data_IF_837489469677
#
_entry.id   IF_837489469677
#
_cell.length_a   1.000
_cell.length_b   1.000
_cell.length_c   1.000
_cell.angle_alpha   90.00
_cell.angle_beta   90.00
_cell.angle_gamma   90.00
#
_symmetry.space_group_name_H-M   'P 1'
#
loop_
_entity.id
_entity.type
_entity.pdbx_description
1 polymer ?
#
# COMPACT_ATOMS: atom_id res chain seq x y z
N UNK A 1 7.30 8.25 -2.65
CA UNK A 1 7.82 6.51 -2.05
C UNK A 1 7.15 5.85 -3.53
N UNK A 2 7.82 4.79 -3.75
CA UNK A 2 7.97 4.24 -5.12
C UNK A 2 7.59 2.68 -4.63
N UNK A 3 6.30 2.42 -5.44
CA UNK A 3 6.26 0.91 -5.35
C UNK A 3 8.04 0.22 -5.75
N UNK A 4 8.09 -1.24 -4.59
CA UNK A 4 9.39 -1.57 -5.02
C UNK A 4 9.12 -2.90 -6.04
N UNK A 5 8.36 -3.62 -6.44
CA UNK A 5 7.82 -4.84 -6.59
C UNK A 5 6.91 -5.42 -7.19
N UNK A 6 6.78 -6.13 -8.23
CA UNK A 6 5.60 -6.44 -8.63
C UNK A 6 5.04 -5.90 -9.94
N UNK A 7 3.55 -5.51 -10.30
CA UNK A 7 2.73 -5.22 -11.53
C UNK A 7 3.36 -4.16 -11.48
N UNK A 8 3.26 -2.93 -10.39
CA UNK A 8 3.49 -1.53 -10.42
C UNK A 8 5.09 -1.32 -10.00
N UNK A 9 5.76 -2.20 -10.02
CA UNK A 9 7.62 -1.86 -9.39
C UNK A 9 8.00 -0.50 -10.33
N UNK A 10 8.56 0.19 -9.64
CA UNK A 10 8.86 1.42 -10.08
C UNK A 10 7.95 2.80 -10.19
N UNK A 11 6.88 2.62 -10.29
CA UNK A 11 5.67 3.25 -10.19
C UNK A 11 5.50 4.68 -8.80
N UNK A 12 5.34 5.63 -9.09
CA UNK A 12 5.40 6.30 -7.56
C UNK A 12 3.87 6.81 -7.08
N UNK A 13 4.22 6.75 -5.68
CA UNK A 13 2.98 7.24 -4.77
C UNK A 13 3.13 8.06 -4.39
N UNK A 14 2.07 8.79 -4.21
CA UNK A 14 2.53 10.14 -3.50
C UNK A 14 2.03 10.07 -1.56
N UNK A 15 2.46 10.69 -1.06
CA UNK A 15 2.32 10.48 0.86
C UNK A 15 1.55 11.59 1.32
N UNK A 16 0.86 11.84 2.65
CA UNK A 16 0.08 12.67 3.20
C UNK A 16 0.86 14.13 3.23
N UNK A 17 0.54 15.24 3.03
CA UNK A 17 1.29 16.62 3.66
C UNK A 17 1.90 16.37 4.86
N UNK A 18 3.20 16.57 4.83
CA UNK A 18 3.89 16.81 6.33
C UNK A 18 4.81 15.24 6.28
N UNK A 19 4.31 14.20 5.24
CA UNK A 19 5.30 13.11 5.05
C UNK A 19 6.12 12.94 4.33
N UNK A 20 7.18 13.07 4.18
CA UNK A 20 8.67 13.29 3.05
C UNK A 20 8.58 11.77 2.46
N UNK A 21 9.03 11.66 1.57
CA UNK A 21 9.14 10.18 0.82
C UNK A 21 10.81 10.43 1.13
N UNK A 22 10.72 9.27 1.34
CA UNK A 22 12.23 8.36 1.80
C UNK A 22 12.72 7.45 1.71
N UNK A 23 14.18 7.23 0.99
CA UNK A 23 14.64 6.26 0.67
C UNK A 23 14.83 5.32 1.62
N UNK A 24 14.76 5.48 3.16
CA UNK A 24 14.86 4.81 4.46
C UNK A 24 13.17 3.87 4.67
N UNK A 25 12.18 4.68 4.30
CA UNK A 25 10.97 4.18 4.20
C UNK A 25 10.64 3.27 2.97
N UNK A 26 11.17 3.54 1.89
CA UNK A 26 11.26 2.53 0.89
C UNK A 26 12.06 1.22 1.04
N UNK A 27 13.63 1.02 1.60
CA UNK A 27 13.97 -0.10 2.14
C UNK A 27 13.28 -0.70 3.36
N UNK A 28 12.88 0.14 4.12
CA UNK A 28 12.07 -0.48 5.67
C UNK A 28 10.89 -1.71 4.89
N UNK A 29 10.07 -1.14 4.02
CA UNK A 29 9.34 -1.71 3.81
C UNK A 29 9.71 -2.93 2.43
N UNK A 30 10.64 -2.29 1.69
CA UNK A 30 11.20 -4.07 0.92
C UNK A 30 12.07 -4.47 2.17
N UNK A 31 12.65 -4.46 3.00
CA UNK A 31 12.52 -5.48 3.39
C UNK A 31 11.56 -6.16 4.59
N UNK A 32 10.54 -5.56 5.07
CA UNK A 32 9.33 -6.31 5.54
C UNK A 32 8.77 -7.27 4.44
N UNK A 33 8.45 -6.98 3.32
CA UNK A 33 8.13 -7.31 1.96
C UNK A 33 8.90 -8.64 1.80
N UNK A 34 9.99 -8.88 1.48
CA UNK A 34 10.87 -9.90 1.50
C UNK A 34 10.78 -10.76 2.40
N UNK A 35 10.82 -10.63 4.03
CA UNK A 35 9.96 -11.09 4.81
C UNK A 35 9.58 -12.06 5.18
N UNK A 36 8.40 -11.22 4.75
CA UNK A 36 6.58 -11.84 4.29
C UNK A 36 6.79 -12.75 2.78
N UNK A 37 7.48 -12.28 2.08
CA UNK A 37 7.25 -13.18 0.61
C UNK A 37 8.28 -14.37 1.18
N UNK A 38 9.37 -14.50 2.33
CA UNK A 38 9.95 -15.35 2.74
C UNK A 38 8.95 -16.48 3.54
N UNK A 39 8.03 -16.02 3.95
CA UNK A 39 7.25 -16.87 5.10
C UNK A 39 5.88 -17.29 4.36
N UNK A 40 5.53 -16.20 3.51
CA UNK A 40 3.80 -16.76 2.65
C UNK A 40 4.04 -17.58 1.42
N UNK A 41 5.64 -17.61 1.03
CA UNK A 41 5.89 -17.92 -0.50
C UNK A 41 5.34 -17.08 -1.52
N UNK A 42 4.08 -16.33 -1.10
CA UNK A 42 4.03 -15.21 -2.17
C UNK A 42 2.21 -14.75 -1.69
N UNK A 43 2.21 -13.29 -2.46
CA UNK A 43 1.20 -12.36 -1.69
C UNK A 43 0.18 -12.92 -3.32
N UNK A 44 0.21 -13.77 -4.11
CA UNK A 44 -0.80 -14.15 -4.94
C UNK A 44 -2.29 -14.14 -4.30
N UNK A 45 -3.05 -14.08 -4.78
CA UNK A 45 -4.41 -14.29 -4.48
C UNK A 45 -4.54 -14.02 -2.85
N UNK A 46 -3.73 -13.11 -2.16
CA UNK A 46 -4.51 -13.24 -0.62
C UNK A 46 -5.37 -11.86 -0.53
N UNK A 47 -5.64 -11.51 0.81
CA UNK A 47 -6.71 -11.27 0.98
C UNK A 47 -6.12 -9.68 1.94
N UNK A 48 -6.29 -8.91 2.09
CA UNK A 48 -4.76 -8.04 3.00
C UNK A 48 -5.97 -6.61 3.78
N UNK A 49 -5.19 -6.48 5.11
CA UNK A 49 -6.07 -5.04 5.76
C UNK A 49 -4.37 -4.38 6.15
N UNK A 50 -4.45 -3.42 5.73
CA UNK A 50 -3.64 -2.54 5.79
C UNK A 50 -4.30 -1.64 7.00
N UNK A 51 -4.06 -1.97 8.46
CA UNK A 51 -4.29 -1.14 9.40
C UNK A 51 -3.25 0.33 9.30
N UNK A 52 -4.05 1.37 9.92
CA UNK A 52 -3.42 2.63 9.80
C UNK A 52 -3.00 2.52 8.83
N UNK A 53 -3.59 2.84 7.61
CA UNK A 53 -2.95 2.52 6.02
C UNK A 53 -2.16 4.29 5.66
N UNK A 54 -2.52 5.41 6.41
CA UNK A 54 -0.90 6.28 5.87
C UNK A 54 -1.67 6.81 4.53
N UNK A 55 -0.64 6.60 3.68
CA UNK A 55 -0.34 7.04 1.86
C UNK A 55 -0.78 6.01 1.12
N UNK A 56 -0.96 4.66 2.09
CA UNK A 56 -1.69 3.14 1.43
C UNK A 56 -0.32 2.58 0.79
N UNK A 57 0.64 2.62 1.25
CA UNK A 57 2.38 2.09 0.83
C UNK A 57 2.18 0.65 1.04
N UNK A 58 1.70 0.22 1.91
CA UNK A 58 1.72 -1.15 2.40
C UNK A 58 1.12 -1.84 1.50
N UNK A 59 0.00 -1.95 1.77
CA UNK A 59 -1.34 -2.40 1.16
C UNK A 59 -1.37 -2.19 -0.22
N UNK A 60 -0.83 -0.59 -1.30
CA UNK A 60 -0.21 -0.90 -2.24
C UNK A 60 0.94 -1.75 -2.72
N UNK A 61 1.82 -1.84 -2.07
CA UNK A 61 2.40 -2.72 -2.38
C UNK A 61 2.15 -4.00 -2.53
N UNK A 62 1.60 -4.60 -1.69
CA UNK A 62 0.81 -6.23 -1.57
C UNK A 62 -0.10 -6.58 -2.79
N UNK A 63 -1.01 -5.33 -3.36
CA UNK A 63 -1.36 -4.93 -4.61
C UNK A 63 -0.27 -5.47 -5.83
N UNK A 64 0.54 -4.81 -5.66
CA UNK A 64 1.46 -5.05 -6.76
C UNK A 64 2.44 -6.18 -6.95
N UNK A 65 2.33 -6.66 -5.73
CA UNK A 65 3.27 -8.20 -5.68
C UNK A 65 1.68 -9.34 -6.10
N UNK A 66 0.74 -9.32 -6.16
CA UNK A 66 -0.22 -9.93 -6.38
C UNK A 66 -1.80 -10.67 -5.30
N UNK A 67 -1.47 -9.77 -4.64
CA UNK A 67 -2.65 -9.63 -3.81
C UNK A 67 -4.40 -9.17 -4.48
N UNK A 68 -5.12 -10.40 -4.26
CA UNK A 68 -6.40 -10.09 -4.65
C UNK A 68 -7.30 -9.00 -4.07
N UNK A 69 -7.01 -8.28 -3.03
CA UNK A 69 -8.03 -7.17 -2.19
C UNK A 69 -7.06 -6.75 -0.90
N UNK A 70 -7.35 -5.49 -1.17
CA UNK A 70 -6.56 -4.95 0.22
C UNK A 70 -7.56 -3.74 0.75
N UNK A 71 -8.09 -4.13 2.34
CA UNK A 71 -9.17 -2.94 2.65
C UNK A 71 -7.79 -2.21 3.14
N UNK A 72 -7.78 -0.89 3.27
CA UNK A 72 -7.45 0.03 3.57
C UNK A 72 -8.14 0.61 4.69
N UNK A 73 -7.38 0.74 6.49
CA UNK A 73 -7.79 1.40 7.77
C UNK A 73 -7.40 2.55 7.83
N UNK A 74 -8.28 3.52 7.83
CA UNK A 74 -7.55 4.92 7.85
C UNK A 74 -8.25 5.74 8.48
N UNK A 75 -8.08 6.94 9.36
CA UNK A 75 -8.88 7.81 10.20
C UNK A 75 -8.91 8.85 9.86
N UNK A 76 -7.27 9.44 9.06
CA UNK A 76 -7.22 11.00 9.45
C UNK A 76 -7.50 11.42 7.05
N UNK A 77 -7.94 12.27 7.27
CA UNK A 77 -8.50 12.53 6.28
C UNK A 77 -7.68 12.73 4.56
N UNK A 78 -6.54 13.61 5.11
CA UNK A 78 -5.52 13.60 4.09
C UNK A 78 -5.03 12.54 3.81
N UNK A 79 -4.65 11.53 4.96
CA UNK A 79 -4.20 9.87 4.48
C UNK A 79 -4.93 9.58 3.47
N UNK A 80 -6.38 9.39 3.71
CA UNK A 80 -7.49 8.93 2.77
C UNK A 80 -7.76 9.15 1.60
N UNK A 81 -7.23 10.47 1.28
CA UNK A 81 -7.26 11.65 0.32
C UNK A 81 -5.84 10.82 -0.98
N UNK A 82 -4.94 10.73 -0.09
CA UNK A 82 -3.93 10.18 -0.65
C UNK A 82 -3.73 8.71 -1.02
N UNK A 83 -4.58 7.77 -0.31
CA UNK A 83 -5.26 6.30 -0.63
C UNK A 83 -5.95 6.43 -2.10
N UNK A 84 -6.78 7.03 -2.23
CA UNK A 84 -7.80 7.26 -2.95
C UNK A 84 -7.11 7.63 -4.58
N UNK A 85 -6.23 8.73 -3.83
CA UNK A 85 -5.56 9.49 -5.39
C UNK A 85 -4.21 8.26 -6.08
N UNK A 86 -3.73 7.71 -4.76
CA UNK A 86 -3.04 6.50 -5.41
C UNK A 86 -3.59 5.18 -5.62
N UNK A 87 -4.91 5.00 -5.41
CA UNK A 87 -5.47 4.05 -5.88
C UNK A 87 -5.97 4.38 -7.79
N UNK A 88 -6.22 5.23 -7.56
CA UNK A 88 -6.71 6.02 -8.92
C UNK A 88 -6.26 5.91 -9.72
N UNK A 89 -4.45 6.39 -9.62
CA UNK A 89 -3.16 6.51 -10.16
C UNK A 89 -3.29 4.96 -10.72
N UNK A 90 -2.59 4.06 -9.64
CA UNK A 90 -2.40 2.57 -10.04
C UNK A 90 -3.21 1.79 -11.10
N UNK A 91 -4.86 2.50 -11.39
CA UNK A 91 -5.94 1.60 -11.63
C UNK A 91 -6.24 0.49 -10.92
N UNK A 92 -6.35 0.66 -9.08
CA UNK A 92 -6.44 -0.67 -8.60
C UNK A 92 -7.66 -0.76 -7.94
N UNK A 93 -8.91 0.57 -8.45
CA UNK A 93 -9.80 0.43 -7.61
C UNK A 93 -10.95 -0.59 -7.19
N UNK A 94 -11.06 -1.60 -8.81
CA UNK A 94 -11.45 -3.03 -8.52
C UNK A 94 -11.03 -4.10 -7.22
N UNK A 95 -9.49 -3.80 -6.87
CA UNK A 95 -9.35 -4.48 -5.75
C UNK A 95 -8.96 -3.84 -4.61
N UNK A 96 -9.39 -2.15 -4.45
CA UNK A 96 -8.74 -1.49 -3.05
C UNK A 96 -10.50 -1.32 -2.58
N UNK A 97 -9.94 -1.33 -1.39
CA UNK A 97 -11.37 -0.25 -0.34
C UNK A 97 -10.97 0.50 1.12
N UNK A 98 -11.55 1.32 1.02
CA UNK A 98 -11.02 2.40 1.96
C UNK A 98 -12.25 2.71 3.45
N UNK A 99 -11.53 2.21 4.37
CA UNK A 99 -12.63 2.63 5.43
C UNK A 99 -11.85 2.98 6.59
N UNK A 100 -13.10 4.03 7.84
CA UNK A 100 -12.06 4.73 8.59
C UNK A 100 -12.41 3.59 9.80
N UNK A 101 -11.34 3.87 10.43
CA UNK A 101 -11.32 2.83 11.82
C UNK A 101 -12.43 3.64 12.77
N UNK A 102 -12.56 2.35 13.54
CA UNK A 102 -13.98 2.99 15.06
C UNK A 102 -13.32 2.78 15.85
N UNK A 103 -12.41 3.22 16.10
CA UNK A 103 -11.05 2.77 17.36
C UNK A 103 -10.56 4.43 17.56
#
# INVERSE_FOLDING_TARGET
MRIIAGEWRGRTIIAPPGEATRPTADRTRETLFSMLVSRLGSFEGLRVADLFAGSGGLGLEALSRGAAHVTFVENDNAAVKAIQANVATLGAGGRAEDRKSVV
#
